data_IF_956819085676
#
_entry.id   IF_956819085676
#
_cell.length_a   1.000
_cell.length_b   1.000
_cell.length_c   1.000
_cell.angle_alpha   90.00
_cell.angle_beta   90.00
_cell.angle_gamma   90.00
#
_symmetry.space_group_name_H-M   'P 1'
#
loop_
_entity.id
_entity.type
_entity.pdbx_description
1 polymer ?
#
# COMPACT_ATOMS: atom_id res chain seq x y z
N UNK A 1 -9.77 -4.55 -0.24
CA UNK A 1 -8.96 -5.77 -0.27
C UNK A 1 -7.11 -5.35 -0.52
N UNK A 2 -6.54 -5.39 -0.04
CA UNK A 2 -5.11 -5.09 -0.28
C UNK A 2 -4.99 -5.79 -1.28
N UNK A 3 -4.99 -4.65 -2.61
CA UNK A 3 -3.94 -5.65 -3.58
C UNK A 3 -2.51 -6.38 -3.17
N UNK A 4 -2.85 -7.65 -3.80
CA UNK A 4 -1.14 -8.45 -3.73
C UNK A 4 -0.48 -8.11 -4.38
N UNK A 5 0.42 -6.70 -4.41
CA UNK A 5 1.15 -6.50 -4.69
C UNK A 5 2.85 -7.24 -4.61
N UNK A 6 3.22 -7.44 -6.02
CA UNK A 6 4.54 -8.17 -5.30
C UNK A 6 5.77 -6.89 -5.00
N UNK A 7 6.39 -7.97 -3.91
CA UNK A 7 7.24 -6.53 -3.04
C UNK A 7 8.71 -7.29 -4.02
N UNK A 8 8.98 -6.52 -4.62
CA UNK A 8 10.32 -7.06 -4.95
C UNK A 8 11.80 -6.99 -3.93
N UNK A 9 12.02 -5.58 -3.20
CA UNK A 9 12.64 -5.86 -2.29
C UNK A 9 12.11 -4.78 -1.00
N UNK A 10 12.94 -5.22 0.25
CA UNK A 10 12.99 -4.41 1.46
C UNK A 10 14.20 -3.45 1.81
N UNK A 11 14.29 -2.68 2.03
CA UNK A 11 15.53 -1.56 2.63
C UNK A 11 15.20 -1.34 3.91
N UNK A 12 15.55 -1.40 4.52
CA UNK A 12 16.10 -1.78 6.37
C UNK A 12 16.94 -0.85 6.87
N UNK A 13 16.78 0.37 8.19
CA UNK A 13 18.03 1.04 8.93
C UNK A 13 18.60 0.19 9.60
N UNK A 14 19.99 -0.07 9.40
CA UNK A 14 21.04 -0.71 9.88
C UNK A 14 21.00 -0.03 11.26
N UNK A 15 21.22 -1.40 12.25
CA UNK A 15 20.93 -0.73 13.79
C UNK A 15 19.94 -0.49 14.46
N UNK A 16 18.48 -0.70 13.38
CA UNK A 16 17.33 -0.84 13.88
C UNK A 16 16.46 -2.56 14.05
N UNK A 17 16.72 -2.93 15.40
CA UNK A 17 16.24 -4.20 15.83
C UNK A 17 15.06 -3.95 17.02
N UNK A 18 13.94 -3.22 16.23
CA UNK A 18 12.38 -3.17 17.19
C UNK A 18 11.70 -4.77 16.74
N UNK A 19 11.38 -5.16 17.83
CA UNK A 19 10.03 -6.25 17.57
C UNK A 19 9.62 -6.19 15.81
N UNK A 20 8.63 -4.79 15.71
CA UNK A 20 8.65 -5.07 14.69
C UNK A 20 9.17 -4.92 13.27
N UNK A 21 10.17 -4.17 13.39
CA UNK A 21 11.52 -4.64 12.29
C UNK A 21 11.98 -5.87 12.13
N UNK A 22 11.76 -6.67 13.11
CA UNK A 22 12.37 -8.09 12.80
C UNK A 22 10.66 -8.93 12.80
N UNK A 23 10.07 -8.77 12.76
CA UNK A 23 8.94 -9.62 12.44
C UNK A 23 8.48 -9.26 10.87
N UNK A 24 9.18 -8.05 10.25
CA UNK A 24 8.78 -7.59 8.37
C UNK A 24 9.71 -8.57 8.26
N UNK A 25 11.19 -8.96 8.52
CA UNK A 25 12.61 -9.39 8.33
C UNK A 25 12.45 -10.90 7.86
N UNK A 26 11.80 -11.74 8.78
CA UNK A 26 11.13 -12.51 8.74
C UNK A 26 9.69 -13.08 8.10
N UNK A 27 9.22 -12.20 7.86
CA UNK A 27 8.02 -12.12 7.13
C UNK A 27 8.64 -12.21 5.75
N UNK A 28 9.39 -11.31 5.16
CA UNK A 28 10.30 -11.47 4.05
C UNK A 28 11.25 -12.54 3.76
N UNK A 29 12.01 -13.26 4.64
CA UNK A 29 12.56 -14.20 4.38
C UNK A 29 11.59 -15.47 4.51
N UNK A 30 10.67 -15.28 4.50
CA UNK A 30 9.64 -16.64 4.96
C UNK A 30 8.89 -16.27 3.09
N UNK A 31 8.99 -15.57 2.83
CA UNK A 31 8.35 -14.97 1.50
C UNK A 31 9.73 -14.87 0.57
N UNK A 32 10.59 -15.57 0.59
CA UNK A 32 12.46 -14.94 0.00
C UNK A 32 12.01 -13.37 -1.06
N UNK A 33 11.46 -12.64 -0.20
CA UNK A 33 11.69 -11.02 -0.39
C UNK A 33 12.75 -10.71 0.26
N UNK A 34 14.04 -10.37 -1.10
CA UNK A 34 15.51 -9.69 -0.66
C UNK A 34 15.34 -8.41 0.16
N UNK A 35 16.19 -8.96 1.39
CA UNK A 35 16.41 -7.44 2.09
C UNK A 35 17.55 -6.93 2.28
N UNK A 36 17.53 -6.20 2.16
CA UNK A 36 18.67 -4.78 1.95
C UNK A 36 18.94 -4.00 3.20
N UNK A 37 19.99 -3.69 3.64
CA UNK A 37 20.69 -2.75 5.23
C UNK A 37 21.14 -1.62 4.25
N UNK A 38 20.53 -0.53 5.02
CA UNK A 38 21.26 0.64 4.56
C UNK A 38 22.06 1.27 5.68
N UNK A 39 23.18 1.95 5.94
CA UNK A 39 23.80 2.92 7.22
C UNK A 39 22.28 3.54 7.23
N UNK A 40 22.21 4.64 8.79
CA UNK A 40 21.22 5.47 8.80
C UNK A 40 21.14 7.08 8.21
N UNK A 41 22.36 7.20 7.93
CA UNK A 41 22.69 8.47 7.19
C UNK A 41 22.32 8.42 5.29
N UNK A 42 22.39 7.12 4.66
CA UNK A 42 22.12 6.87 3.55
C UNK A 42 20.76 6.50 3.73
N UNK A 43 19.99 5.43 4.38
CA UNK A 43 18.65 5.56 4.94
C UNK A 43 17.73 6.54 4.37
N UNK A 44 18.32 7.81 5.91
CA UNK A 44 17.50 8.97 6.06
C UNK A 44 17.63 10.19 4.45
N UNK A 45 19.09 9.43 3.79
CA UNK A 45 18.88 10.41 2.68
C UNK A 45 18.08 10.22 1.37
N UNK A 46 17.91 8.53 1.83
CA UNK A 46 17.33 7.73 0.27
C UNK A 46 15.81 8.24 0.51
N UNK A 47 14.92 7.97 2.03
CA UNK A 47 13.58 8.41 2.19
C UNK A 47 13.03 9.73 2.93
N UNK A 48 13.69 10.58 2.60
CA UNK A 48 13.74 12.12 3.32
C UNK A 48 12.35 12.12 4.00
N UNK A 49 12.14 12.74 5.02
CA UNK A 49 10.97 13.49 5.45
C UNK A 49 9.37 12.32 5.37
N UNK A 50 9.32 11.13 5.79
CA UNK A 50 8.88 10.21 5.24
C UNK A 50 8.36 9.89 7.01
N UNK A 51 7.36 9.78 7.77
CA UNK A 51 6.98 8.52 8.70
C UNK A 51 7.74 7.01 8.50
N UNK A 52 8.93 7.03 8.32
CA UNK A 52 9.11 5.44 7.39
C UNK A 52 9.48 4.40 8.26
N UNK A 53 9.48 4.63 9.83
CA UNK A 53 9.88 3.94 11.13
C UNK A 53 11.17 2.45 10.80
N UNK A 54 11.34 3.26 10.02
CA UNK A 54 13.46 2.14 9.98
C UNK A 54 12.95 0.65 8.25
N UNK A 55 11.90 0.74 7.88
CA UNK A 55 11.10 -0.05 6.92
C UNK A 55 10.94 0.79 5.65
N UNK A 56 11.20 0.53 4.33
CA UNK A 56 10.87 0.93 3.03
C UNK A 56 10.91 -0.62 2.12
N UNK A 57 10.20 -0.47 1.64
CA UNK A 57 9.86 -1.50 0.32
C UNK A 57 9.44 -1.31 -0.53
N UNK A 58 9.86 -1.58 -1.80
CA UNK A 58 9.52 -1.49 -3.72
C UNK A 58 8.47 -2.56 -3.95
N UNK A 59 7.69 -2.03 -4.50
CA UNK A 59 6.24 -2.78 -4.88
C UNK A 59 6.20 -2.58 -6.70
N UNK A 60 5.53 -3.37 -6.86
CA UNK A 60 4.59 -3.40 -8.45
C UNK A 60 3.75 -2.09 -8.29
N UNK A 61 3.66 -1.08 -9.58
CA UNK A 61 2.63 -0.41 -9.87
C UNK A 61 1.17 -0.82 -9.17
N UNK A 62 0.19 -0.09 -8.46
CA UNK A 62 -1.14 -0.52 -8.81
C UNK A 62 -1.79 -0.28 -9.86
N UNK A 63 -2.80 -1.07 -10.61
CA UNK A 63 -3.13 -0.94 -12.16
C UNK A 63 -4.36 -0.48 -11.81
N UNK A 64 -4.99 0.48 -12.52
CA UNK A 64 -6.06 1.06 -12.25
C UNK A 64 -7.11 0.31 -13.47
N UNK A 65 -8.10 0.30 -12.96
CA UNK A 65 -9.33 -0.39 -13.91
C UNK A 65 -9.79 1.20 -14.58
N UNK A 66 -10.78 0.39 -15.97
CA UNK A 66 -10.94 1.01 -16.48
C UNK A 66 -12.92 1.18 -16.27
N UNK A 67 -13.86 1.98 -15.89
CA UNK A 67 -15.15 2.15 -15.29
C UNK A 67 -15.95 0.94 -15.58
N UNK A 68 -16.35 0.52 -16.79
CA UNK A 68 -16.73 -0.78 -17.23
C UNK A 68 -16.61 -2.21 -16.43
N UNK A 69 -14.95 -2.55 -16.22
CA UNK A 69 -14.52 -3.42 -15.73
C UNK A 69 -14.98 -3.30 -13.96
N UNK A 70 -14.66 -1.84 -13.63
CA UNK A 70 -15.09 -1.57 -12.09
C UNK A 70 -16.49 -1.82 -11.98
N UNK A 71 -17.55 -1.72 -12.87
CA UNK A 71 -18.61 -2.27 -12.51
C UNK A 71 -19.06 -3.66 -12.50
N UNK A 72 -18.41 -4.03 -13.41
CA UNK A 72 -18.88 -5.82 -13.43
C UNK A 72 -17.95 -6.47 -12.25
N UNK A 73 -16.82 -5.75 -11.96
CA UNK A 73 -16.53 -6.76 -10.99
C UNK A 73 -17.45 -6.62 -9.10
N UNK A 74 -17.64 -5.00 -9.63
CA UNK A 74 -18.91 -5.03 -8.09
C UNK A 74 -19.84 -5.86 -8.31
N UNK A 75 -20.59 -5.92 -9.56
CA UNK A 75 -21.48 -7.07 -9.23
C UNK A 75 -21.12 -8.56 -9.23
N UNK A 76 -19.88 -8.73 -9.34
CA UNK A 76 -19.64 -10.19 -8.93
C UNK A 76 -19.69 -10.26 -7.54
N UNK A 77 -19.29 -9.38 -6.74
CA UNK A 77 -19.49 -9.40 -5.52
C UNK A 77 -20.68 -9.46 -4.72
N UNK A 78 -21.52 -8.17 -5.34
CA UNK A 78 -22.70 -8.34 -4.52
C UNK A 78 -24.00 -7.94 -5.69
N UNK A 79 -24.99 -8.38 -5.20
CA UNK A 79 -26.24 -7.89 -6.18
C UNK A 79 -26.82 -6.01 -6.44
N UNK A 80 -26.47 -5.34 -4.92
CA UNK A 80 -26.10 -3.96 -5.02
C UNK A 80 -24.97 -3.48 -4.56
N UNK A 81 -24.02 -3.07 -5.58
CA UNK A 81 -22.99 -2.71 -5.54
C UNK A 81 -22.73 -0.97 -4.90
N UNK A 82 -22.25 -0.70 -4.11
CA UNK A 82 -22.01 0.57 -3.61
C UNK A 82 -20.66 0.85 -4.35
N UNK A 83 -20.55 2.33 -4.67
CA UNK A 83 -19.19 3.13 -5.53
C UNK A 83 -19.37 4.37 -4.70
N UNK A 84 -18.16 4.83 -4.85
CA UNK A 84 -17.98 6.08 -4.66
C UNK A 84 -16.81 6.94 -5.53
N UNK A 85 -17.24 8.06 -6.14
CA UNK A 85 -16.48 9.26 -6.69
C UNK A 85 -16.48 9.76 -5.93
N UNK A 86 -14.87 10.61 -6.27
CA UNK A 86 -14.31 11.28 -5.43
C UNK A 86 -13.68 12.79 -6.33
N UNK A 87 -13.99 13.05 -6.28
CA UNK A 87 -14.06 15.00 -7.14
C UNK A 87 -13.26 15.85 -6.37
N UNK A 88 -12.25 16.26 -6.72
CA UNK A 88 -11.28 17.26 -6.83
C UNK A 88 -10.44 17.03 -5.51
N UNK A 89 -10.22 15.62 -5.10
CA UNK A 89 -9.43 15.36 -3.51
C UNK A 89 -7.78 15.15 -4.70
N UNK A 90 -7.30 16.02 -3.23
CA UNK A 90 -5.88 16.55 -3.90
C UNK A 90 -5.06 16.14 -2.95
N UNK A 91 -5.06 15.58 -2.15
CA UNK A 91 -4.80 15.28 -0.49
C UNK A 91 -4.82 13.92 -0.45
N UNK A 92 -3.08 13.35 -0.35
CA UNK A 92 -3.21 12.00 -0.62
C UNK A 92 -3.69 11.16 1.10
N UNK A 93 -3.53 12.11 1.88
CA UNK A 93 -3.96 11.84 3.18
C UNK A 93 -5.23 11.48 3.42
N UNK A 94 -6.07 12.58 2.78
CA UNK A 94 -7.42 12.45 2.48
C UNK A 94 -7.99 11.10 1.57
N UNK A 95 -7.46 11.38 0.61
CA UNK A 95 -7.84 9.62 -0.54
C UNK A 95 -7.40 8.77 0.46
N UNK A 96 -6.17 8.50 1.21
CA UNK A 96 -5.94 7.36 2.12
C UNK A 96 -7.10 7.24 3.06
N UNK A 97 -7.34 8.43 3.66
CA UNK A 97 -8.63 8.19 4.62
C UNK A 97 -9.96 7.66 3.62
N UNK A 98 -10.20 7.83 2.83
CA UNK A 98 -11.28 7.58 2.13
C UNK A 98 -11.36 6.08 2.01
N UNK A 99 -10.38 5.32 1.18
CA UNK A 99 -10.09 4.46 0.79
C UNK A 99 -10.06 3.29 2.07
N UNK A 100 -10.04 3.76 3.39
CA UNK A 100 -9.90 2.73 4.20
C UNK A 100 -11.45 2.61 4.95
N UNK A 101 -11.91 3.75 4.65
CA UNK A 101 -13.06 4.15 5.33
C UNK A 101 -14.45 3.14 4.46
N UNK A 102 -13.99 3.55 2.92
CA UNK A 102 -15.01 2.58 2.04
C UNK A 102 -14.11 1.15 2.17
N UNK A 103 -13.35 1.03 2.07
CA UNK A 103 -13.27 -0.77 2.30
C UNK A 103 -13.44 -1.20 3.67
N UNK A 104 -13.89 -0.49 4.52
CA UNK A 104 -14.40 -0.86 6.22
C UNK A 104 -15.46 -1.46 6.16
N UNK A 105 -16.42 -0.15 5.30
CA UNK A 105 -17.69 -0.03 5.06
C UNK A 105 -18.06 -0.99 4.02
N UNK A 106 -17.30 -1.99 2.95
CA UNK A 106 -17.53 -2.82 2.33
C UNK A 106 -17.80 -2.18 1.00
N UNK A 107 -17.49 -0.89 0.82
CA UNK A 107 -17.98 -0.36 -0.54
C UNK A 107 -16.71 -1.16 -1.84
N UNK A 108 -17.61 -1.13 -3.07
CA UNK A 108 -17.09 -2.04 -3.72
C UNK A 108 -15.79 -1.79 -5.17
N UNK A 109 -15.94 -0.33 -4.74
CA UNK A 109 -15.29 0.62 -5.95
C UNK A 109 -15.19 1.80 -5.62
N UNK A 110 -13.89 3.15 -5.71
CA UNK A 110 -13.79 4.34 -6.19
C UNK A 110 -13.71 4.60 -7.41
N UNK A 111 -13.98 6.17 -7.78
CA UNK A 111 -13.76 6.37 -9.10
C UNK A 111 -13.22 7.62 -8.72
N UNK A 112 -11.90 7.81 -9.57
CA UNK A 112 -11.24 8.94 -9.79
C UNK A 112 -11.28 9.37 -10.87
N UNK A 113 -11.50 11.24 -11.33
CA UNK A 113 -11.16 11.80 -12.89
C UNK A 113 -10.13 12.37 -12.96
#
# INVERSE_FOLDING_TARGET
>A
MASKRHCHKLIIEQGKATPRVQNVIKLAEAKKIPVESLPKALFHKKFQQKVHQGIAGYFTGIATLELEELIEIAFQKTSLPTLVILDGIQDPQNLGAIIRSAETLGIQGLILP
#
